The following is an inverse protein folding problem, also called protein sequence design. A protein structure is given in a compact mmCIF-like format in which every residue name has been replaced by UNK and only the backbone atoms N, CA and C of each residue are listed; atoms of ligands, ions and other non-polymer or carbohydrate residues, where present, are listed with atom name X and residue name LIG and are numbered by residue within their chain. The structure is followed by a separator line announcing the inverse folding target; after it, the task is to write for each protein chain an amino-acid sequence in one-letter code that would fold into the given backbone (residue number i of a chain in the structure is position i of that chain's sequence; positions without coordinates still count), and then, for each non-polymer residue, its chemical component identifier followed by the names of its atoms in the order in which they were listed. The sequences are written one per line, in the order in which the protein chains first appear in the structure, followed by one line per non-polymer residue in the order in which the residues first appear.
data_IF_194383696063
#
_entry.id   IF_194383696063
#
_cell.length_a   1.000
_cell.length_b   1.000
_cell.length_c   1.000
_cell.angle_alpha   90.00
_cell.angle_beta   90.00
_cell.angle_gamma   90.00
#
_symmetry.space_group_name_H-M   'P 1'
#
loop_
_entity.id
_entity.type
_entity.pdbx_description
1 polymer ?
#
# COMPACT_ATOMS: atom_id res chain seq x y z
N UNK A 1 9.71 -28.14 -28.54
CA UNK A 1 10.56 -28.64 -27.22
C UNK A 1 10.65 -27.86 -26.20
N UNK A 2 11.51 -26.95 -26.02
CA UNK A 2 11.51 -26.05 -25.03
C UNK A 2 10.11 -25.67 -24.03
N UNK A 3 8.97 -25.93 -24.86
CA UNK A 3 7.70 -25.43 -23.96
C UNK A 3 7.26 -26.66 -22.81
N UNK A 4 7.53 -27.94 -23.64
CA UNK A 4 7.28 -29.56 -22.95
C UNK A 4 8.53 -29.66 -21.97
N UNK A 5 9.50 -28.98 -22.07
CA UNK A 5 10.75 -29.40 -20.80
C UNK A 5 10.79 -28.28 -19.71
N UNK A 6 9.87 -27.27 -20.23
CA UNK A 6 9.49 -26.28 -19.02
C UNK A 6 8.87 -26.78 -18.19
N UNK A 7 7.09 -27.41 -18.93
CA UNK A 7 6.26 -27.55 -18.21
C UNK A 7 6.70 -28.97 -17.49
N UNK A 8 7.93 -29.97 -18.00
CA UNK A 8 8.33 -31.25 -17.10
C UNK A 8 8.62 -30.57 -16.10
N UNK A 9 10.22 -29.43 -15.85
CA UNK A 9 10.54 -29.29 -15.44
C UNK A 9 9.68 -28.24 -14.14
N UNK A 10 9.12 -27.94 -14.21
CA UNK A 10 7.76 -27.24 -13.03
C UNK A 10 6.97 -28.59 -12.81
N UNK A 11 7.02 -29.23 -13.01
CA UNK A 11 5.93 -30.83 -12.73
C UNK A 11 7.23 -31.25 -11.36
N UNK A 12 8.45 -30.64 -11.53
CA UNK A 12 9.80 -31.39 -10.94
C UNK A 12 10.29 -30.31 -9.89
N UNK A 13 9.55 -29.42 -9.87
CA UNK A 13 9.26 -28.40 -8.41
C UNK A 13 10.84 -27.43 -8.73
N UNK A 14 11.79 -28.14 -10.05
CA UNK A 14 13.30 -27.38 -10.34
C UNK A 14 13.27 -25.44 -10.72
N UNK A 15 11.71 -25.56 -11.17
CA UNK A 15 11.50 -23.65 -11.45
C UNK A 15 11.05 -23.33 -10.42
N UNK A 16 11.41 -21.81 -10.03
CA UNK A 16 10.52 -20.94 -9.25
C UNK A 16 9.40 -20.87 -9.99
N UNK A 17 7.77 -19.98 -9.17
CA UNK A 17 7.05 -20.42 -10.44
C UNK A 17 6.67 -19.43 -11.18
N UNK A 18 6.09 -19.49 -11.99
CA UNK A 18 6.12 -18.09 -13.26
C UNK A 18 5.82 -16.46 -12.79
N UNK A 19 4.84 -16.58 -11.63
CA UNK A 19 5.09 -15.34 -10.91
C UNK A 19 5.91 -14.62 -10.31
N UNK A 20 7.26 -15.40 -9.79
CA UNK A 20 8.46 -15.29 -9.21
C UNK A 20 9.37 -15.05 -10.31
N UNK A 21 9.35 -15.84 -11.53
CA UNK A 21 10.44 -15.22 -12.42
C UNK A 21 9.62 -13.53 -12.61
N UNK A 22 8.41 -13.79 -13.28
CA UNK A 22 7.87 -12.19 -13.63
C UNK A 22 8.31 -11.45 -12.69
N UNK A 23 8.23 -11.65 -11.17
CA UNK A 23 8.70 -10.27 -10.17
C UNK A 23 9.55 -9.67 -10.35
N UNK A 24 10.97 -11.04 -11.20
CA UNK A 24 12.42 -10.78 -11.30
C UNK A 24 12.72 -9.62 -12.41
N UNK A 25 11.72 -9.73 -13.28
CA UNK A 25 11.79 -9.14 -14.57
C UNK A 25 11.08 -7.96 -14.17
N UNK A 26 11.10 -7.67 -13.81
CA UNK A 26 9.84 -6.25 -13.35
C UNK A 26 10.39 -4.97 -12.78
N UNK A 27 11.89 -5.78 -11.78
CA UNK A 27 12.43 -5.13 -10.86
C UNK A 27 13.42 -4.10 -11.55
N UNK A 28 13.81 -2.89 -11.51
CA UNK A 28 14.70 -2.06 -12.40
C UNK A 28 16.47 -2.31 -11.37
N UNK A 29 17.44 -1.73 -12.18
CA UNK A 29 18.81 -1.68 -11.31
C UNK A 29 18.75 -0.66 -10.34
N UNK A 30 18.03 0.09 -9.84
CA UNK A 30 17.44 1.17 -9.03
C UNK A 30 16.90 0.53 -7.90
N UNK A 31 16.23 -0.79 -8.01
CA UNK A 31 15.10 -1.49 -6.70
C UNK A 31 13.91 -0.96 -7.16
N UNK A 32 13.73 0.04 -8.17
CA UNK A 32 11.91 0.41 -8.47
C UNK A 32 11.57 -0.91 -9.21
N UNK A 33 9.89 -1.13 -9.47
CA UNK A 33 9.69 -1.85 -10.24
C UNK A 33 8.73 -1.37 -11.27
N UNK A 34 8.74 -1.94 -11.91
CA UNK A 34 7.63 -2.23 -13.44
C UNK A 34 6.53 -2.45 -13.59
N UNK A 35 5.37 -1.76 -14.29
CA UNK A 35 4.06 -2.47 -14.46
C UNK A 35 4.55 -3.86 -15.24
N UNK A 36 4.99 -3.60 -16.46
CA UNK A 36 4.82 -4.36 -17.49
C UNK A 36 6.63 -4.80 -18.12
N UNK A 37 6.78 -5.57 -18.59
CA UNK A 37 8.36 -6.42 -18.83
C UNK A 37 8.63 -5.30 -20.16
N UNK A 38 9.71 -4.99 -19.94
CA UNK A 38 10.84 -4.26 -21.52
C UNK A 38 10.74 -2.62 -20.78
N UNK A 39 11.38 -2.13 -21.90
CA UNK A 39 11.44 -0.83 -21.41
C UNK A 39 9.98 0.07 -22.05
N UNK A 40 10.52 1.62 -20.91
CA UNK A 40 9.43 2.45 -21.14
C UNK A 40 7.74 2.58 -20.16
N UNK A 41 7.70 1.42 -19.53
CA UNK A 41 6.90 1.51 -18.82
C UNK A 41 7.29 2.20 -17.63
N UNK A 42 6.36 2.88 -16.78
CA UNK A 42 6.64 3.38 -15.71
C UNK A 42 6.86 2.58 -14.35
N UNK A 43 7.43 3.57 -13.23
CA UNK A 43 8.16 2.61 -12.58
C UNK A 43 8.60 3.20 -11.03
N UNK A 44 7.43 3.14 -9.87
CA UNK A 44 7.17 3.65 -9.21
C UNK A 44 6.99 2.80 -7.66
N UNK A 45 6.60 3.74 -6.56
CA UNK A 45 6.58 2.56 -5.31
C UNK A 45 4.59 1.84 -5.50
N UNK A 46 3.85 2.42 -6.34
CA UNK A 46 2.62 1.13 -6.61
C UNK A 46 3.39 -0.52 -6.69
N UNK A 47 3.98 -0.23 -7.68
CA UNK A 47 4.77 -1.79 -8.20
C UNK A 47 5.64 -2.37 -7.46
N UNK A 48 6.12 -1.60 -6.41
CA UNK A 48 7.28 -1.88 -5.58
C UNK A 48 5.98 -2.81 -4.57
N UNK A 49 4.78 -1.54 -3.99
CA UNK A 49 4.26 -2.60 -3.12
C UNK A 49 3.30 -3.73 -3.71
N UNK A 50 3.12 -3.76 -4.53
CA UNK A 50 2.18 -4.62 -5.68
C UNK A 50 3.17 -6.04 -5.52
N UNK A 51 4.74 -6.04 -5.77
CA UNK A 51 5.11 -6.86 -5.61
C UNK A 51 5.72 -7.33 -4.54
N UNK A 52 5.53 -6.38 -3.62
CA UNK A 52 5.73 -7.07 -1.81
C UNK A 52 4.13 -7.52 -1.53
N UNK A 53 3.29 -7.52 -1.82
CA UNK A 53 1.94 -7.62 -1.38
C UNK A 53 2.02 -9.53 -2.17
N UNK A 54 2.31 -9.65 -3.72
CA UNK A 54 2.70 -10.98 -4.00
C UNK A 54 3.26 -11.63 -3.27
N UNK A 55 4.83 -11.18 -3.09
CA UNK A 55 5.97 -12.24 -2.34
C UNK A 55 5.63 -12.59 -0.67
N UNK A 56 4.30 -11.49 -0.77
CA UNK A 56 4.04 -12.12 0.83
C UNK A 56 2.97 -12.66 0.80
N UNK A 57 1.77 -12.46 -0.01
CA UNK A 57 0.57 -13.31 -0.10
C UNK A 57 1.24 -15.15 -0.68
N UNK A 58 2.71 -15.11 -1.22
CA UNK A 58 2.89 -16.71 -1.76
C UNK A 58 4.07 -17.27 -1.11
N UNK A 59 4.55 -16.22 -0.11
CA UNK A 59 5.20 -16.50 1.41
C UNK A 59 6.24 -17.12 0.37
N UNK A 60 7.27 -16.06 -0.56
CA UNK A 60 8.12 -16.34 -1.17
C UNK A 60 8.75 -14.65 -1.81
N UNK A 61 9.92 -15.02 -1.28
CA UNK A 61 10.62 -13.26 -1.95
C UNK A 61 11.51 -13.55 -2.87
N UNK A 62 12.14 -15.11 -3.32
CA UNK A 62 13.16 -15.23 -4.53
C UNK A 62 12.84 -14.65 -5.70
N UNK A 63 11.60 -13.57 -5.87
CA UNK A 63 12.07 -12.98 -6.83
C UNK A 63 11.76 -11.47 -6.84
N UNK A 64 12.65 -11.22 -5.62
CA UNK A 64 12.57 -9.27 -5.54
C UNK A 64 13.98 -9.67 -4.34
N UNK A 65 14.83 -8.67 -5.51
CA UNK A 65 15.97 -8.25 -4.29
C UNK A 65 15.70 -7.00 -3.44
N UNK A 66 15.60 -7.61 -2.22
CA UNK A 66 15.03 -6.94 -1.33
C UNK A 66 16.10 -5.42 -0.82
N UNK A 67 17.14 -5.62 -0.68
CA UNK A 67 18.23 -4.88 -0.61
C UNK A 67 17.96 -3.37 -1.62
N UNK A 68 18.58 -3.73 -3.01
CA UNK A 68 17.92 -2.66 -3.85
C UNK A 68 16.33 -2.16 -3.75
N UNK A 69 15.37 -2.79 -3.22
CA UNK A 69 14.05 -2.24 -3.22
C UNK A 69 14.31 -0.90 -2.00
N UNK A 70 14.80 -2.13 -0.76
CA UNK A 70 15.28 -1.12 0.72
C UNK A 70 15.76 0.20 0.15
N UNK A 71 17.05 0.51 -0.59
CA UNK A 71 17.63 1.70 -1.20
C UNK A 71 16.42 2.57 -1.94
N UNK A 72 15.39 2.01 -2.48
CA UNK A 72 14.80 3.02 -3.66
C UNK A 72 13.77 3.32 -2.41
N UNK A 73 13.43 2.45 -1.75
CA UNK A 73 12.65 3.64 -0.63
C UNK A 73 13.31 4.44 0.24
N UNK A 74 14.36 4.63 0.45
CA UNK A 74 15.32 4.84 0.96
C UNK A 74 15.43 6.53 -0.25
N UNK A 75 15.84 6.55 -0.77
CA UNK A 75 15.75 7.39 -2.42
C UNK A 75 14.22 8.36 -2.30
N UNK A 76 13.17 7.56 -2.29
CA UNK A 76 11.96 8.24 -2.34
C UNK A 76 11.25 8.79 -0.81
N UNK A 77 12.15 8.55 0.38
CA UNK A 77 11.82 9.44 1.42
C UNK A 77 12.09 10.43 1.21
N UNK A 78 10.75 11.33 1.23
CA UNK A 78 11.11 13.36 1.60
C UNK A 78 12.27 13.64 2.60
N UNK A 79 12.13 15.24 2.56
CA UNK A 79 12.56 16.16 3.57
C UNK A 79 11.40 15.90 5.08
N UNK A 80 10.20 15.47 4.57
CA UNK A 80 9.27 15.81 5.39
C UNK A 80 9.05 14.31 6.19
N UNK A 81 9.69 12.85 5.45
CA UNK A 81 10.08 11.98 6.36
C UNK A 81 8.39 11.04 5.61
N UNK A 82 8.16 11.64 5.09
CA UNK A 82 6.70 10.56 4.22
C UNK A 82 7.68 10.53 2.62
N UNK A 83 7.15 9.69 1.65
CA UNK A 83 7.54 9.41 0.35
C UNK A 83 6.51 9.61 -0.33
N UNK A 84 7.36 10.40 -1.55
CA UNK A 84 7.20 10.85 -3.22
C UNK A 84 6.52 9.41 -3.84
N UNK A 85 6.27 9.57 -4.85
CA UNK A 85 5.85 8.20 -5.60
C UNK A 85 7.28 7.39 -6.79
N UNK A 86 7.96 8.63 -6.66
CA UNK A 86 9.72 8.39 -7.23
C UNK A 86 10.44 9.19 -6.86
N UNK A 87 12.04 8.82 -6.59
CA UNK A 87 12.96 9.96 -5.84
C UNK A 87 12.74 11.59 -6.20
N UNK A 88 13.27 11.95 -5.24
CA UNK A 88 12.75 13.64 -5.45
C UNK A 88 11.51 14.20 -5.73
N UNK A 89 10.30 13.42 -5.61
CA UNK A 89 9.16 14.54 -5.91
C UNK A 89 8.17 14.45 -4.42
N UNK A 90 7.21 14.95 -4.64
CA UNK A 90 6.35 15.46 -3.50
C UNK A 90 5.90 14.59 -2.70
N UNK A 91 5.95 14.43 -1.51
CA UNK A 91 5.35 13.06 -0.15
C UNK A 91 4.04 13.49 -1.02
N UNK A 92 3.18 12.16 -0.90
CA UNK A 92 1.98 11.57 -1.15
C UNK A 92 1.01 10.40 -0.29
N UNK A 93 -0.45 10.85 0.32
CA UNK A 93 -0.43 9.58 0.96
C UNK A 93 -0.67 8.46 0.41
N UNK A 94 -0.78 8.48 -0.71
CA UNK A 94 -0.86 7.02 -1.39
C UNK A 94 0.33 5.86 -1.56
N UNK A 95 1.67 7.41 -2.06
CA UNK A 95 2.77 6.61 -1.90
C UNK A 95 3.93 6.49 -0.71
N UNK A 96 2.93 7.09 0.06
CA UNK A 96 3.75 6.46 1.13
C UNK A 96 2.58 5.58 2.09
N UNK A 97 1.34 5.19 1.84
CA UNK A 97 0.90 3.97 2.61
C UNK A 97 1.90 2.59 1.42
N UNK A 98 1.93 2.71 0.36
CA UNK A 98 3.11 1.84 -0.69
C UNK A 98 4.21 1.40 0.29
N UNK A 99 4.86 2.45 0.51
CA UNK A 99 6.04 2.49 1.10
C UNK A 99 5.75 1.43 2.24
N UNK A 100 4.73 2.00 3.15
CA UNK A 100 5.04 2.10 4.66
C UNK A 100 4.41 0.52 4.80
N UNK A 101 3.58 0.17 4.28
CA UNK A 101 3.05 -1.15 3.95
C UNK A 101 3.64 -2.22 3.70
N UNK A 102 4.58 -1.76 2.22
CA UNK A 102 5.72 -2.86 1.94
C UNK A 102 6.79 -3.12 2.56
N UNK A 103 7.49 -2.03 3.42
CA UNK A 103 8.15 -2.27 5.03
C UNK A 103 7.30 -3.02 5.63
N UNK A 104 6.51 -3.08 6.24
CA UNK A 104 5.42 -3.69 6.97
C UNK A 104 5.74 -5.16 6.34
N UNK A 105 5.09 -5.72 5.39
CA UNK A 105 4.84 -7.01 4.86
C UNK A 105 6.42 -7.47 4.73
N UNK A 106 7.34 -6.72 4.51
CA UNK A 106 8.80 -7.10 4.18
C UNK A 106 9.33 -7.42 5.93
N UNK A 107 8.60 -7.24 6.68
CA UNK A 107 8.98 -6.80 7.98
C UNK A 107 10.67 -6.26 8.39
N UNK A 108 10.50 -4.98 7.21
CA UNK A 108 11.28 -4.24 8.10
C UNK A 108 11.23 -3.47 8.22
N UNK A 109 9.48 -2.82 8.60
CA UNK A 109 9.41 -1.80 9.36
C UNK A 109 9.89 -0.74 10.37
N UNK A 110 10.40 -1.51 11.27
CA UNK A 110 11.07 -1.14 12.41
C UNK A 110 12.70 -0.77 12.15
N UNK A 111 13.36 -2.13 11.49
CA UNK A 111 14.53 -1.33 11.19
C UNK A 111 14.67 -0.37 9.96
N UNK A 112 14.08 0.02 9.27
CA UNK A 112 13.98 1.13 8.33
C UNK A 112 14.14 2.42 8.66
N UNK A 113 13.74 2.41 10.37
CA UNK A 113 12.95 4.39 10.66
C UNK A 113 14.15 4.18 11.55
N UNK A 114 14.95 5.14 12.05
CA UNK A 114 15.50 5.68 13.15
C UNK A 114 14.26 6.70 13.81
N UNK A 115 14.52 6.65 14.67
CA UNK A 115 13.11 7.23 15.35
C UNK A 115 12.89 8.84 15.25
N UNK A 116 13.54 9.65 15.00
CA UNK A 116 13.50 10.99 14.16
C UNK A 116 12.63 11.27 12.93
N UNK A 117 13.09 9.99 12.02
CA UNK A 117 12.50 9.47 10.96
C UNK A 117 11.40 9.28 10.65
N UNK A 118 10.90 8.22 11.93
CA UNK A 118 9.80 7.51 11.89
C UNK A 118 8.97 8.80 13.03
N UNK A 119 8.93 9.53 13.79
CA UNK A 119 8.37 10.82 14.57
C UNK A 119 8.25 11.76 13.02
N UNK A 120 8.78 12.29 12.42
CA UNK A 120 8.54 13.37 11.22
C UNK A 120 7.27 12.66 10.25
N UNK A 121 7.57 11.27 9.84
CA UNK A 121 6.77 10.19 9.02
C UNK A 121 5.01 10.00 9.69
N UNK A 122 5.13 10.34 11.35
CA UNK A 122 3.81 10.08 12.07
C UNK A 122 2.96 11.41 11.63
N UNK A 123 3.87 12.41 12.46
CA UNK A 123 3.60 13.38 12.08
C UNK A 123 3.07 13.96 10.94
N UNK A 124 3.78 14.05 9.67
CA UNK A 124 3.19 14.10 8.45
C UNK A 124 1.70 13.56 8.02
N UNK A 125 1.73 12.54 8.57
CA UNK A 125 0.23 11.58 7.81
C UNK A 125 -0.82 11.93 9.55
N UNK A 126 -0.41 12.67 10.26
CA UNK A 126 -1.49 13.37 11.25
C UNK A 126 -1.99 14.67 10.33
N UNK A 127 -0.72 15.16 10.10
CA UNK A 127 -1.03 16.70 9.88
C UNK A 127 -2.04 16.51 8.19
N UNK A 128 -2.38 15.23 7.53
CA UNK A 128 -3.49 15.44 6.79
C UNK A 128 -4.83 15.09 7.17
N UNK A 129 -5.09 14.91 8.66
CA UNK A 129 -6.58 15.24 8.85
C UNK A 129 -6.68 16.96 9.16
N UNK A 130 -8.19 16.87 7.70
CA UNK A 130 -8.71 18.53 8.02
C UNK A 130 -9.75 17.88 7.87
N UNK A 131 -10.63 17.23 8.45
CA UNK A 131 -12.18 17.06 8.69
C UNK A 131 -11.90 15.68 7.88
N UNK A 132 -11.47 15.24 7.04
CA UNK A 132 -11.20 14.00 6.31
C UNK A 132 -9.73 14.07 6.23
N UNK A 133 -9.28 13.60 5.36
CA UNK A 133 -7.97 13.19 4.79
C UNK A 133 -7.66 13.75 3.84
N UNK A 134 -6.76 14.81 3.89
CA UNK A 134 -6.17 15.11 2.04
C UNK A 134 -5.24 14.40 2.15
N UNK A 135 -4.59 14.23 0.27
CA UNK A 135 -3.06 13.26 0.06
C UNK A 135 -2.21 13.83 0.27
N UNK A 136 -2.12 15.08 0.36
CA UNK A 136 -1.06 16.00 0.35
C UNK A 136 -1.44 17.26 1.10
N UNK A 137 -0.11 18.42 1.09
CA UNK A 137 -0.14 19.76 2.23
C UNK A 137 -1.26 20.28 1.12
N UNK A 138 -2.15 21.20 1.75
CA UNK A 138 -2.87 22.24 0.70
C UNK A 138 -3.62 21.73 -0.27
N UNK A 139 -4.22 20.13 -0.55
CA UNK A 139 -5.21 20.01 -0.82
C UNK A 139 -6.36 19.31 -0.50
N UNK A 140 -7.67 19.48 -0.95
CA UNK A 140 -8.61 18.94 -0.39
C UNK A 140 -8.54 17.51 -0.07
N UNK A 141 -9.97 17.50 0.89
CA UNK A 141 -10.02 15.84 1.43
C UNK A 141 -10.87 14.85 0.34
N UNK A 142 -10.05 13.74 0.36
CA UNK A 142 -10.60 12.76 -0.46
C UNK A 142 -11.01 11.82 0.23
N UNK A 143 -11.89 10.83 0.59
CA UNK A 143 -12.33 9.68 1.18
C UNK A 143 -11.64 8.51 1.13
N UNK A 144 -10.74 8.67 -0.21
CA UNK A 144 -9.83 6.93 -0.13
C UNK A 144 -8.52 7.89 1.10
N UNK A 145 -7.92 8.71 0.82
CA UNK A 145 -7.23 9.22 2.49
C UNK A 145 -7.41 8.47 3.33
N UNK A 146 -9.10 8.21 4.10
CA UNK A 146 -9.45 7.75 5.10
C UNK A 146 -8.39 6.50 5.46
N UNK A 147 -8.54 5.58 3.95
CA UNK A 147 -7.88 4.47 4.20
C UNK A 147 -6.70 4.56 3.44
N UNK A 148 -6.14 5.00 2.86
CA UNK A 148 -4.34 5.32 2.47
C UNK A 148 -3.94 6.10 3.29
N UNK A 149 -4.08 7.27 4.64
CA UNK A 149 -3.46 7.91 5.46
C UNK A 149 -3.72 6.68 6.74
N UNK A 150 -5.16 6.65 7.12
CA UNK A 150 -5.45 5.83 8.05
C UNK A 150 -4.50 4.43 8.00
N UNK A 151 -4.70 3.58 7.28
CA UNK A 151 -4.00 2.42 7.24
C UNK A 151 -2.63 2.37 7.36
N UNK A 152 -1.81 3.74 7.47
CA UNK A 152 -0.47 3.75 7.60
C UNK A 152 0.05 4.47 8.86
N UNK A 153 -0.62 5.15 9.36
CA UNK A 153 -1.11 5.36 10.55
C UNK A 153 -1.37 4.23 11.59
N UNK A 154 -2.17 2.91 11.16
CA UNK A 154 -2.03 1.66 11.88
C UNK A 154 -1.16 0.77 11.44
N UNK A 155 -0.38 0.83 11.00
CA UNK A 155 0.74 -0.50 10.48
C UNK A 155 1.68 0.46 11.27
N UNK A 156 1.94 1.65 11.35
CA UNK A 156 2.79 2.03 12.44
C UNK A 156 2.32 2.76 13.73
N UNK A 157 1.47 1.53 14.25
CA UNK A 157 1.11 1.37 15.74
C UNK A 157 0.48 2.48 16.39
N UNK A 158 -0.04 3.91 15.44
CA UNK A 158 -0.26 5.06 16.36
C UNK A 158 -1.27 5.46 15.67
N UNK A 159 -2.16 4.81 15.04
CA UNK A 159 -3.91 4.50 14.50
C UNK A 159 -4.46 5.43 15.86
N UNK A 160 -4.34 5.65 17.45
CA UNK A 160 -4.55 5.67 18.62
C UNK A 160 -4.43 7.41 18.64
N UNK A 161 -3.79 8.07 18.12
CA UNK A 161 -3.48 9.73 17.73
C UNK A 161 -4.95 10.04 16.48
N UNK A 162 -5.32 9.89 15.78
CA UNK A 162 -6.32 9.61 14.96
C UNK A 162 -7.58 10.22 15.37
N UNK A 163 -8.50 11.09 15.15
CA UNK A 163 -9.16 11.40 15.43
C UNK A 163 -10.83 10.75 14.70
N UNK A 164 -11.39 9.71 14.89
CA UNK A 164 -12.07 8.78 13.89
C UNK A 164 -13.64 9.16 13.41
N UNK A 165 -13.91 10.52 14.60
CA UNK A 165 -15.32 11.09 14.37
C UNK A 165 -15.37 11.68 13.02
N UNK A 166 -14.63 13.01 12.95
CA UNK A 166 -14.48 13.63 11.58
C UNK A 166 -14.36 13.11 10.77
N UNK A 167 -13.83 12.27 10.33
CA UNK A 167 -13.49 11.76 9.40
C UNK A 167 -14.55 11.00 8.55
N UNK A 168 -14.84 9.67 9.84
CA UNK A 168 -15.99 8.89 9.59
C UNK A 168 -17.57 9.72 9.45
N UNK A 169 -17.86 10.86 9.87
CA UNK A 169 -18.84 12.08 9.30
C UNK A 169 -18.49 12.42 8.37
N UNK A 170 -17.11 13.03 7.39
CA UNK A 170 -16.68 13.34 6.25
C UNK A 170 -17.59 11.93 4.72
N UNK A 171 -16.80 10.85 5.52
CA UNK A 171 -17.06 9.42 4.65
C UNK A 171 -18.61 9.70 4.38
N UNK A 172 -19.45 9.63 5.32
CA UNK A 172 -20.78 9.27 4.99
C UNK A 172 -21.46 10.20 4.29
N UNK A 173 -20.74 11.80 4.73
CA UNK A 173 -21.34 13.17 3.24
C UNK A 173 -21.09 12.41 2.03
N UNK A 174 -20.15 12.00 1.84
CA UNK A 174 -19.87 11.16 0.40
C UNK A 174 -20.50 10.33 0.00
N UNK A 175 -21.59 9.52 0.83
CA UNK A 175 -22.81 8.28 0.47
C UNK A 175 -23.45 8.59 -0.37
N UNK A 176 -23.22 8.02 -1.74
CA UNK A 176 -24.50 8.42 -2.69
C UNK A 176 -25.46 7.56 -2.47
N UNK A 177 -26.25 7.22 -3.94
CA UNK A 177 -27.34 6.54 -3.92
C UNK A 177 -26.79 4.66 -4.16
N UNK A 178 -25.87 4.53 -3.27
CA UNK A 178 -24.94 3.05 -3.34
C UNK A 178 -23.92 3.34 -3.51
N UNK A 179 -22.72 2.80 -3.14
CA UNK A 179 -21.14 3.48 -2.45
C UNK A 179 -20.60 4.43 -1.84
N UNK A 180 -19.65 5.04 -2.22
CA UNK A 180 -19.64 6.04 -2.10
C UNK A 180 -18.27 7.08 -2.72
N UNK A 181 -18.41 8.39 -3.11
CA UNK A 181 -17.61 9.39 -3.90
C UNK A 181 -16.71 9.80 -3.32
N UNK A 182 -15.50 10.61 -4.03
CA UNK A 182 -14.78 11.34 -3.52
C UNK A 182 -14.74 12.30 -2.47
N UNK A 183 -15.71 13.12 -2.74
CA UNK A 183 -15.94 14.61 -2.01
C UNK A 183 -18.12 14.21 -2.35
N UNK A 184 -18.58 15.54 -1.27
CA UNK A 184 -19.57 15.41 -1.05
C UNK A 184 -20.30 15.71 -2.56
N UNK A 185 -21.45 15.11 -3.29
CA UNK A 185 -22.29 15.64 -4.10
C UNK A 185 -21.90 15.15 -5.49
N UNK A 186 -20.55 14.18 -5.12
CA UNK A 186 -20.04 13.85 -6.70
C UNK A 186 -20.18 12.22 -6.62
N UNK A 187 -20.75 12.07 -7.86
CA UNK A 187 -20.84 10.29 -8.27
C UNK A 187 -20.29 9.60 -7.88
N UNK A 188 -20.47 8.35 -7.25
CA UNK A 188 -19.95 7.32 -6.31
C UNK A 188 -19.14 6.34 -7.45
N UNK A 189 -17.96 5.65 -6.90
CA UNK A 189 -17.21 4.94 -8.01
C UNK A 189 -16.35 3.43 -7.15
N UNK A 190 -16.27 2.93 -7.63
CA UNK A 190 -15.85 1.35 -7.22
C UNK A 190 -14.55 1.79 -5.87
N UNK A 191 -13.73 2.22 -6.56
CA UNK A 191 -12.59 2.61 -5.82
C UNK A 191 -12.88 3.57 -4.11
N UNK A 192 -13.30 4.45 -4.42
CA UNK A 192 -14.02 5.15 -3.02
C UNK A 192 -14.92 5.03 -2.19
N UNK A 193 -15.80 3.93 -2.82
CA UNK A 193 -16.43 3.04 -2.04
C UNK A 193 -15.78 2.47 -1.07
N UNK A 194 -15.01 1.37 -2.31
CA UNK A 194 -14.28 0.12 -1.37
C UNK A 194 -13.29 0.83 -0.34
N UNK A 195 -12.54 2.02 -0.42
CA UNK A 195 -11.82 2.89 0.74
C UNK A 195 -12.06 2.64 1.55
N UNK A 196 -13.15 3.63 1.29
CA UNK A 196 -14.64 4.11 2.46
C UNK A 196 -15.19 2.83 3.20
N UNK A 197 -15.20 1.70 2.84
CA UNK A 197 -15.37 0.68 3.82
C UNK A 197 -14.32 0.23 3.92
N UNK A 198 -13.54 0.52 3.95
CA UNK A 198 -12.14 0.11 4.19
C UNK A 198 -11.71 0.91 5.40
N UNK A 199 -11.93 2.21 5.47
CA UNK A 199 -12.05 3.26 6.54
C UNK A 199 -12.91 3.02 7.65
N UNK A 200 -14.13 2.46 7.20
CA UNK A 200 -15.53 2.08 8.13
C UNK A 200 -14.59 0.19 9.09
N UNK A 201 -14.16 0.31 8.34
CA UNK A 201 -13.73 -1.52 8.48
C UNK A 201 -12.60 -1.05 9.62
N UNK A 202 -11.46 -0.20 9.28
CA UNK A 202 -10.52 0.29 10.50
C UNK A 202 -11.16 0.99 11.45
N UNK A 203 -11.83 1.54 11.51
CA UNK A 203 -12.74 2.47 12.72
C UNK A 203 -13.51 1.10 13.36
N UNK A 204 -13.66 -0.13 12.99
CA UNK A 204 -14.79 -0.81 13.82
C UNK A 204 -15.99 -0.70 13.64
N UNK A 205 -16.49 -0.10 12.47
CA UNK A 205 -18.08 0.66 12.07
C UNK A 205 -18.88 -0.47 12.37
N UNK A 206 -20.47 -0.65 12.79
CA UNK A 206 -20.29 -2.20 12.61
C UNK A 206 -20.95 -2.86 11.87
N UNK A 207 -20.92 -3.89 11.39
CA UNK A 207 -21.64 -4.48 10.18
C UNK A 207 -20.33 -4.53 9.04
N UNK A 208 -19.17 -4.39 9.39
CA UNK A 208 -17.72 -4.21 8.88
C UNK A 208 -17.10 -5.60 9.47
N UNK A 209 -16.44 -6.32 8.57
CA UNK A 209 -15.51 -7.34 9.44
C UNK A 209 -14.12 -6.56 9.30
N UNK A 210 -13.40 -7.30 10.11
CA UNK A 210 -12.01 -6.54 10.26
C UNK A 210 -11.25 -6.55 8.98
N UNK A 211 -10.14 -5.93 8.56
CA UNK A 211 -9.45 -5.43 7.93
C UNK A 211 -7.79 -5.19 7.85
N UNK A 212 -7.38 -6.93 7.53
CA UNK A 212 -5.80 -6.56 7.25
C UNK A 212 -5.81 -5.22 6.09
N UNK A 213 -5.12 -4.14 6.94
CA UNK A 213 -4.37 -2.82 6.27
C UNK A 213 -3.51 -2.69 5.62
N UNK A 214 -2.29 -4.08 5.41
CA UNK A 214 -1.33 -4.07 4.76
C UNK A 214 -1.07 -4.50 3.49
N UNK A 215 -2.27 -5.33 3.40
CA UNK A 215 -2.90 -6.26 1.64
C UNK A 215 -4.50 -5.63 1.14
N UNK A 216 -5.03 -4.91 2.33
CA UNK A 216 -6.29 -3.96 1.85
C UNK A 216 -7.42 -5.26 1.79
N UNK A 217 -7.12 -6.44 2.61
CA UNK A 217 -8.09 -7.37 2.14
C UNK A 217 -8.91 -8.17 4.22
N UNK A 218 -10.08 -8.93 3.96
CA UNK A 218 -10.58 -9.02 4.82
C UNK A 218 -9.66 -10.21 6.01
N UNK A 219 -9.70 -10.12 6.75
CA UNK A 219 -8.68 -10.81 8.12
C UNK A 219 -8.90 -12.06 7.87
N UNK A 220 -10.02 -12.93 7.42
CA UNK A 220 -10.32 -14.15 7.02
C UNK A 220 -9.83 -14.98 6.13
N UNK A 221 -9.67 -13.82 4.79
CA UNK A 221 -9.11 -13.90 3.80
C UNK A 221 -7.58 -14.14 4.15
N UNK A 222 -7.13 -13.68 4.49
CA UNK A 222 -5.69 -14.11 5.13
C UNK A 222 -5.52 -15.05 5.58
N UNK A 223 -6.09 -15.30 6.93
CA UNK A 223 -6.17 -16.69 7.27
C UNK A 223 -5.95 -17.76 6.31
N UNK A 224 -7.04 -17.92 5.08
CA UNK A 224 -7.13 -18.75 4.31
C UNK A 224 -6.05 -18.56 3.16
N UNK A 225 -5.51 -17.41 3.10
CA UNK A 225 -4.14 -17.83 1.91
C UNK A 225 -3.19 -18.41 3.01
N UNK A 226 -3.03 -17.94 4.85
CA UNK A 226 -1.59 -18.44 5.39
C UNK A 226 -1.59 -19.41 5.65
N UNK A 227 -3.03 -20.36 5.91
CA UNK A 227 -3.19 -21.89 6.12
C UNK A 227 -2.81 -22.77 4.84
N UNK A 228 -2.13 -22.33 3.60
CA UNK A 228 -2.02 -23.14 2.42
C UNK A 228 -0.44 -23.49 3.19
#
# INVERSE_FOLDING_TARGET
AEAVEVVAARRQGALPPPLILALRQLQQPDGSFSSLPGDGSECDLRFAYCACAISSMLQNWGGVDRPSLLAYFRACQSYDGAFGLIPGQESHGGSTYCAVASLYLMGELDSFFDGQSRLRLVKWCLDRQVGGFQGRPNKQADTCYSFWVGATLKLLGEFDLVEPGPVTAFVATCQGWGGFSKIPDAPPDILHSFYSVCWLSLTGFAGTQPLDCSLGICSNSLHHINAR
#
